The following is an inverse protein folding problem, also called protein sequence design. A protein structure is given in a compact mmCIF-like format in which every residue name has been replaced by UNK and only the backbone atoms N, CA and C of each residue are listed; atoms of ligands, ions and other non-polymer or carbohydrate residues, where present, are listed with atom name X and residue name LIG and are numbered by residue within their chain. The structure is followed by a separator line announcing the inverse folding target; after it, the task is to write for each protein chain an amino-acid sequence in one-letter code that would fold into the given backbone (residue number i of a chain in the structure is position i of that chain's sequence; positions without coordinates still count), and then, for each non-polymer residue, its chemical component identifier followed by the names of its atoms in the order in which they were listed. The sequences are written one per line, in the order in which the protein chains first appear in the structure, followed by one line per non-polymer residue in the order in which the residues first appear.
data_IF_954413302694
#
_entry.id   IF_954413302694
#
_cell.length_a   1.000
_cell.length_b   1.000
_cell.length_c   1.000
_cell.angle_alpha   90.00
_cell.angle_beta   90.00
_cell.angle_gamma   90.00
#
_symmetry.space_group_name_H-M   'P 1'
#
loop_
_entity.id
_entity.type
_entity.pdbx_description
1 polymer ?
#
# COMPACT_ATOMS: atom_id res chain seq x y z
N UNK A 1 21.85 -12.75 3.97
CA UNK A 1 23.13 -12.34 4.82
C UNK A 1 21.86 -11.71 6.06
N UNK A 2 22.45 -11.65 6.97
CA UNK A 2 21.76 -11.21 8.00
C UNK A 2 22.38 -10.50 9.35
N UNK A 3 22.33 -9.73 10.62
CA UNK A 3 22.69 -8.98 11.42
C UNK A 3 22.27 -8.45 12.34
N UNK A 4 22.53 -8.76 13.55
CA UNK A 4 21.44 -8.73 15.04
C UNK A 4 22.20 -7.27 15.63
N UNK A 5 21.05 -6.61 15.74
CA UNK A 5 21.90 -6.02 16.73
C UNK A 5 21.04 -4.87 17.92
N UNK A 6 21.47 -4.33 18.56
CA UNK A 6 20.17 -3.91 20.15
C UNK A 6 20.01 -1.95 19.66
N UNK A 7 19.07 -2.07 20.23
CA UNK A 7 18.43 -0.63 20.35
C UNK A 7 17.51 -0.56 22.08
N UNK A 8 18.19 0.02 23.23
CA UNK A 8 17.47 0.09 24.04
C UNK A 8 16.52 0.70 24.12
N UNK A 9 16.72 2.12 24.31
CA UNK A 9 15.45 3.22 23.38
C UNK A 9 15.08 3.54 22.34
N UNK A 10 14.68 2.92 21.58
CA UNK A 10 13.87 3.58 20.00
C UNK A 10 13.37 5.34 20.15
N UNK A 11 12.74 5.56 21.13
CA UNK A 11 12.04 6.81 21.73
C UNK A 11 13.35 8.06 21.63
N UNK A 12 14.69 7.54 21.88
CA UNK A 12 16.02 8.06 22.14
C UNK A 12 16.39 8.55 20.24
N UNK A 13 16.16 7.69 19.49
CA UNK A 13 16.92 7.73 18.65
C UNK A 13 16.36 9.07 17.56
N UNK A 14 16.70 9.89 17.02
CA UNK A 14 16.32 10.77 16.16
C UNK A 14 16.08 10.54 14.75
N UNK A 15 17.01 9.75 14.18
CA UNK A 15 17.31 8.90 12.73
C UNK A 15 18.29 7.62 12.89
N UNK A 16 17.50 6.83 11.70
CA UNK A 16 17.93 5.50 11.93
C UNK A 16 18.28 5.35 10.20
N UNK A 17 19.37 5.55 9.33
CA UNK A 17 19.48 5.44 7.82
C UNK A 17 20.27 4.27 7.85
N UNK A 18 19.67 3.38 6.85
CA UNK A 18 20.27 2.32 5.85
C UNK A 18 20.64 3.21 4.95
N UNK A 19 22.21 2.77 4.38
CA UNK A 19 22.50 2.45 3.22
C UNK A 19 23.23 1.28 2.92
N UNK A 20 22.60 1.05 1.54
CA UNK A 20 22.88 -0.09 1.28
C UNK A 20 23.04 -0.79 -0.64
N UNK A 21 23.63 -1.25 -0.78
CA UNK A 21 23.88 -1.70 -2.32
C UNK A 21 24.48 -3.15 -2.04
N UNK A 22 23.75 -4.08 -3.11
CA UNK A 22 24.71 -5.34 -3.49
C UNK A 22 24.86 -5.52 -4.85
N UNK A 23 25.57 -6.72 -5.12
CA UNK A 23 25.64 -7.19 -6.46
C UNK A 23 25.11 -8.65 -6.66
N UNK A 24 23.60 -8.47 -7.51
CA UNK A 24 23.43 -8.56 -8.80
C UNK A 24 22.30 -7.57 -8.19
N UNK A 25 21.84 -7.71 -7.04
CA UNK A 25 21.04 -6.79 -6.57
C UNK A 25 20.00 -7.92 -5.13
N UNK A 26 19.28 -7.67 -4.11
CA UNK A 26 18.71 -7.73 -3.00
C UNK A 26 17.25 -7.29 -2.68
N UNK A 27 17.25 -7.94 -1.62
CA UNK A 27 15.57 -7.56 -0.95
C UNK A 27 16.36 -7.58 0.67
N UNK A 28 15.74 -6.23 1.50
CA UNK A 28 16.02 -6.00 2.53
C UNK A 28 14.81 -5.75 3.24
N UNK A 29 14.77 -6.63 4.82
CA UNK A 29 14.26 -6.39 5.68
C UNK A 29 14.90 -6.35 7.39
N UNK A 30 13.96 -5.81 8.14
CA UNK A 30 13.98 -5.63 9.24
C UNK A 30 13.14 -6.20 10.20
N UNK A 31 13.23 -6.94 11.27
CA UNK A 31 12.67 -7.61 11.63
C UNK A 31 11.49 -8.49 11.34
N UNK A 32 11.66 -9.06 10.28
CA UNK A 32 11.06 -9.96 9.34
C UNK A 32 10.20 -8.92 8.26
N UNK A 33 9.73 -7.43 8.31
CA UNK A 33 9.28 -6.78 7.49
C UNK A 33 9.84 -6.09 6.25
N UNK A 34 9.45 -6.32 5.19
CA UNK A 34 10.06 -5.95 3.86
C UNK A 34 10.16 -4.05 3.88
N UNK A 35 11.28 -3.83 3.48
CA UNK A 35 11.81 -2.23 3.49
C UNK A 35 11.72 -2.12 1.86
N UNK A 36 12.78 -2.50 1.57
CA UNK A 36 13.17 -2.57 0.10
C UNK A 36 13.79 -3.27 -0.73
N UNK A 37 13.56 -3.69 -2.21
CA UNK A 37 14.52 -4.40 -3.03
C UNK A 37 14.69 -3.54 -4.02
N UNK A 38 16.01 -4.05 -4.80
CA UNK A 38 16.84 -3.41 -5.94
C UNK A 38 17.39 -4.38 -6.45
N UNK A 39 16.77 -4.06 -7.72
CA UNK A 39 17.06 -5.26 -8.93
C UNK A 39 18.20 -4.85 -10.15
N UNK A 40 18.57 -3.48 -10.18
CA UNK A 40 19.62 -3.08 -10.78
C UNK A 40 21.33 -2.97 -9.94
N UNK A 41 22.22 -3.55 -10.53
CA UNK A 41 23.81 -3.56 -9.93
C UNK A 41 24.15 -2.43 -9.46
N UNK A 42 24.55 -2.50 -8.56
CA UNK A 42 25.52 -1.32 -8.07
C UNK A 42 24.88 -0.03 -7.70
N UNK A 43 23.66 -0.31 -7.37
CA UNK A 43 23.28 1.22 -7.09
C UNK A 43 22.84 1.26 -5.36
N UNK A 44 23.37 2.20 -4.80
CA UNK A 44 23.24 2.76 -3.70
C UNK A 44 21.90 3.22 -3.14
N UNK A 45 21.00 2.50 -2.50
CA UNK A 45 20.02 3.32 -1.75
C UNK A 45 19.97 3.48 0.00
N UNK A 46 19.36 4.72 0.18
CA UNK A 46 19.65 4.96 1.63
C UNK A 46 18.03 5.17 2.11
N UNK A 47 17.32 4.51 3.24
CA UNK A 47 16.09 4.28 3.43
C UNK A 47 16.32 4.62 4.93
N UNK A 48 15.11 5.66 5.45
CA UNK A 48 15.26 5.89 7.18
C UNK A 48 14.00 4.68 7.58
N UNK A 49 14.74 3.79 8.52
CA UNK A 49 14.35 2.48 9.18
C UNK A 49 13.68 2.93 10.96
N UNK A 50 14.19 4.56 11.21
CA UNK A 50 13.53 4.80 12.53
C UNK A 50 12.50 4.17 13.18
N UNK A 51 11.03 4.43 12.17
CA UNK A 51 9.88 3.90 12.85
C UNK A 51 9.88 2.53 13.20
N UNK A 52 10.71 1.82 12.66
CA UNK A 52 10.77 0.24 12.94
C UNK A 52 11.62 -0.36 13.44
N UNK A 53 12.52 0.67 14.48
CA UNK A 53 13.33 0.03 15.42
C UNK A 53 12.26 -0.59 16.72
N UNK A 54 12.30 -1.62 17.43
CA UNK A 54 12.36 -2.14 18.36
C UNK A 54 13.26 -1.83 19.51
N UNK A 55 12.87 -1.64 20.72
CA UNK A 55 13.43 -1.88 22.29
C UNK A 55 14.00 -3.22 22.28
N UNK A 56 15.10 -3.40 22.68
CA UNK A 56 16.35 -4.87 22.36
C UNK A 56 16.88 -5.23 20.97
N UNK A 57 16.70 -6.16 20.86
CA UNK A 57 16.90 -7.01 19.51
C UNK A 57 16.49 -6.91 18.25
N UNK A 58 17.08 -6.32 17.53
CA UNK A 58 16.55 -6.18 15.79
C UNK A 58 17.18 -6.88 14.83
N UNK A 59 16.67 -7.43 13.88
CA UNK A 59 17.47 -8.29 13.10
C UNK A 59 17.47 -7.42 11.66
N UNK A 60 18.38 -7.37 11.05
CA UNK A 60 18.23 -7.09 10.02
C UNK A 60 18.71 -8.50 9.03
N UNK A 61 17.69 -8.35 7.57
CA UNK A 61 17.84 -9.95 6.50
C UNK A 61 18.20 -9.04 5.66
N UNK A 62 19.26 -9.60 4.63
CA UNK A 62 19.21 -9.52 3.54
C UNK A 62 19.09 -10.38 2.14
N UNK A 63 18.25 -10.72 1.34
CA UNK A 63 18.62 -11.31 0.71
C UNK A 63 19.22 -10.97 -0.76
N UNK A 64 20.02 -11.91 -1.09
CA UNK A 64 20.94 -11.35 -2.35
C UNK A 64 20.94 -12.47 -3.56
N UNK A 65 20.32 -11.88 -4.58
CA UNK A 65 20.29 -13.19 -5.72
C UNK A 65 21.37 -13.32 -6.45
N UNK A 66 22.16 -14.59 -6.72
CA UNK A 66 23.37 -14.67 -7.12
C UNK A 66 22.84 -14.87 -9.16
N UNK A 67 23.35 -14.04 -10.18
CA UNK A 67 23.11 -13.97 -11.40
C UNK A 67 24.08 -15.48 -11.87
N UNK A 68 23.18 -16.82 -12.33
CA UNK A 68 23.61 -17.60 -12.80
C UNK A 68 24.71 -17.70 -13.80
N UNK A 69 24.89 -16.52 -14.48
CA UNK A 69 26.02 -16.22 -16.12
C UNK A 69 27.38 -15.47 -15.33
N UNK A 70 27.29 -15.23 -14.13
CA UNK A 70 28.52 -14.58 -13.66
C UNK A 70 29.24 -15.06 -12.53
N UNK A 71 31.08 -15.91 -13.43
CA UNK A 71 31.43 -16.36 -12.30
C UNK A 71 31.72 -16.12 -11.24
N UNK A 72 31.66 -14.24 -10.81
CA UNK A 72 32.23 -13.38 -9.44
C UNK A 72 31.26 -13.73 -8.15
N UNK A 73 32.12 -13.31 -7.37
CA UNK A 73 31.16 -13.93 -5.88
C UNK A 73 30.19 -12.32 -5.60
N UNK A 74 29.00 -13.11 -5.53
CA UNK A 74 28.30 -11.71 -4.59
C UNK A 74 28.64 -10.84 -3.54
N UNK A 75 28.11 -10.34 -3.25
CA UNK A 75 29.21 -9.31 -2.12
C UNK A 75 27.55 -8.13 -1.56
N UNK A 76 27.78 -7.69 -0.18
CA UNK A 76 26.91 -6.60 0.30
C UNK A 76 27.88 -5.81 0.59
N UNK A 77 27.07 -4.47 0.53
CA UNK A 77 27.61 -3.40 1.50
C UNK A 77 26.48 -2.73 1.70
N UNK A 78 26.61 -2.41 3.26
CA UNK A 78 25.55 -1.73 4.31
C UNK A 78 26.12 -0.83 5.68
N UNK A 79 25.33 0.02 5.37
CA UNK A 79 25.77 0.48 7.06
C UNK A 79 24.27 1.32 7.65
N UNK A 80 23.90 0.78 8.79
CA UNK A 80 22.96 1.54 9.59
C UNK A 80 23.34 2.82 10.80
N UNK A 81 23.20 4.23 10.05
CA UNK A 81 23.71 5.17 11.00
C UNK A 81 22.55 5.68 12.17
N UNK A 82 22.76 5.34 13.29
CA UNK A 82 21.35 5.88 14.15
C UNK A 82 22.32 7.02 14.52
N UNK A 83 21.18 8.34 14.80
CA UNK A 83 21.57 9.11 15.64
C UNK A 83 20.49 9.95 16.26
N UNK A 84 20.99 9.79 17.55
CA UNK A 84 20.15 10.13 18.97
C UNK A 84 19.97 11.34 18.78
N UNK A 85 18.61 11.94 19.48
CA UNK A 85 18.24 12.65 19.95
C UNK A 85 19.27 14.18 20.76
N UNK A 86 19.99 13.32 21.58
CA UNK A 86 21.30 14.02 22.11
C UNK A 86 22.43 14.32 20.70
N UNK A 87 22.07 13.91 19.78
CA UNK A 87 23.31 14.43 18.42
C UNK A 87 24.31 13.35 18.97
N UNK A 88 24.24 12.43 18.88
CA UNK A 88 25.36 11.10 18.99
C UNK A 88 25.37 10.53 18.06
N UNK A 89 26.01 10.13 17.38
CA UNK A 89 26.38 8.83 16.25
C UNK A 89 26.60 7.48 16.28
N UNK A 90 26.21 6.65 15.99
CA UNK A 90 26.67 5.12 16.01
C UNK A 90 26.01 4.84 14.76
N UNK A 91 27.27 4.03 14.40
CA UNK A 91 27.01 3.43 12.79
C UNK A 91 27.10 1.54 13.04
N UNK A 92 26.46 0.76 12.42
CA UNK A 92 26.74 -0.39 11.83
C UNK A 92 26.29 -0.65 10.54
N UNK A 93 28.32 -1.25 10.48
CA UNK A 93 28.73 -1.46 9.14
C UNK A 93 28.75 -3.16 8.61
N UNK A 94 28.66 -3.47 7.31
CA UNK A 94 29.15 -4.74 7.11
C UNK A 94 29.97 -4.95 7.48
N UNK A 95 30.15 -6.08 8.37
CA UNK A 95 31.55 -6.85 9.01
C UNK A 95 31.35 -8.58 9.37
N UNK A 96 32.88 -8.56 9.98
CA UNK A 96 32.30 -10.00 10.20
C UNK A 96 31.69 -10.83 11.50
N UNK A 97 30.48 -9.43 11.81
CA UNK A 97 29.68 -10.20 13.02
C UNK A 97 28.71 -10.51 12.21
N UNK A 98 28.67 -10.12 10.79
CA UNK A 98 27.20 -10.52 9.80
C UNK A 98 27.49 -11.92 9.86
N UNK A 99 26.47 -12.71 9.24
CA UNK A 99 26.08 -14.31 9.00
C UNK A 99 25.81 -14.16 7.79
N UNK A 100 26.30 -15.59 7.24
CA UNK A 100 25.38 -15.25 5.57
C UNK A 100 25.40 -16.84 5.68
N UNK A 101 23.90 -17.45 4.78
CA UNK A 101 23.93 -18.38 4.36
C UNK A 101 23.44 -19.04 2.65
N UNK A 102 24.18 -19.98 2.16
CA UNK A 102 23.73 -20.34 0.89
C UNK A 102 22.41 -20.13 0.36
N UNK A 103 21.43 -20.71 1.12
CA UNK A 103 20.30 -21.46 0.84
C UNK A 103 19.18 -21.03 1.78
N UNK A 104 17.95 -20.86 1.98
CA UNK A 104 16.74 -20.32 2.54
C UNK A 104 16.88 -22.18 3.37
N UNK A 105 16.93 -21.97 4.62
CA UNK A 105 17.22 -22.75 5.54
C UNK A 105 18.43 -23.81 6.22
N UNK A 106 19.64 -22.91 5.29
CA UNK A 106 20.60 -23.90 5.05
C UNK A 106 21.07 -23.04 6.29
N UNK A 107 22.80 -23.61 6.63
CA UNK A 107 23.06 -23.06 8.13
C UNK A 107 24.01 -21.60 7.70
N UNK A 108 23.99 -21.25 9.08
CA UNK A 108 24.45 -19.82 9.30
C UNK A 108 26.03 -19.59 9.40
N UNK A 109 26.88 -19.04 8.36
CA UNK A 109 28.04 -19.14 8.75
C UNK A 109 28.76 -17.82 9.13
N UNK A 110 29.62 -17.16 9.45
CA UNK A 110 29.92 -15.87 9.31
C UNK A 110 30.18 -15.60 8.18
N UNK A 111 30.15 -14.09 7.99
CA UNK A 111 30.18 -13.54 6.65
C UNK A 111 31.57 -13.42 6.40
N UNK A 112 32.54 -13.13 5.18
CA UNK A 112 34.19 -13.06 4.74
C UNK A 112 33.73 -11.82 4.39
N UNK A 113 34.99 -11.02 4.75
CA UNK A 113 35.22 -9.28 4.50
C UNK A 113 36.50 -9.83 3.38
N UNK A 114 35.36 -8.78 2.28
CA UNK A 114 36.14 -9.02 0.79
C UNK A 114 37.12 -8.07 0.37
N UNK A 115 36.48 -6.85 1.08
CA UNK A 115 37.96 -5.43 1.01
C UNK A 115 36.96 -4.47 1.44
N UNK A 116 37.54 -2.98 1.31
CA UNK A 116 36.65 -1.83 1.59
C UNK A 116 35.78 -1.16 0.66
N UNK A 117 34.94 -0.16 0.67
CA UNK A 117 33.85 -0.01 -0.12
C UNK A 117 34.37 0.66 -1.61
N UNK A 118 35.42 0.95 -1.78
CA UNK A 118 35.81 1.66 -2.55
C UNK A 118 36.50 0.23 -3.95
N UNK A 119 36.69 -1.16 -3.01
CA UNK A 119 37.40 -1.72 -3.82
C UNK A 119 36.43 -2.20 -5.17
N UNK A 120 37.05 -3.09 -6.04
CA UNK A 120 36.49 -3.54 -7.38
C UNK A 120 35.75 -4.02 -7.30
N UNK A 121 34.41 -4.75 -7.66
CA UNK A 121 33.81 -4.02 -8.81
C UNK A 121 33.00 -2.94 -8.71
N UNK A 122 32.61 -2.53 -6.70
CA UNK A 122 31.95 -1.58 -6.24
C UNK A 122 32.37 0.03 -6.82
N UNK A 123 33.90 -0.06 -6.01
CA UNK A 123 34.36 1.26 -6.68
C UNK A 123 33.08 2.42 -6.30
N UNK A 124 32.67 2.55 -5.07
CA UNK A 124 31.68 3.36 -4.50
C UNK A 124 32.05 4.85 -4.06
N UNK A 125 32.03 6.07 -4.79
CA UNK A 125 32.64 6.56 -4.53
C UNK A 125 32.00 7.93 -4.25
N UNK A 126 31.68 9.10 -3.51
CA UNK A 126 30.56 9.90 -2.84
C UNK A 126 29.70 10.24 -4.18
N UNK A 127 29.84 10.08 -5.38
CA UNK A 127 28.73 10.82 -6.72
C UNK A 127 27.94 9.44 -6.81
N UNK A 128 28.38 8.26 -6.31
CA UNK A 128 27.54 6.78 -6.67
C UNK A 128 26.66 6.51 -5.57
N UNK A 129 26.65 7.60 -4.79
CA UNK A 129 25.04 7.86 -4.11
C UNK A 129 24.31 8.44 -4.06
N UNK A 130 23.26 8.19 -5.29
CA UNK A 130 22.35 9.13 -5.21
C UNK A 130 21.78 9.74 -3.97
N UNK A 131 22.19 11.02 -3.71
CA UNK A 131 21.90 11.81 -2.44
C UNK A 131 20.80 11.66 -2.14
N UNK A 132 20.77 11.31 -1.06
CA UNK A 132 19.83 11.18 0.16
C UNK A 132 18.77 12.72 0.12
N UNK A 133 18.05 13.25 -0.59
CA UNK A 133 17.21 13.90 0.31
C UNK A 133 18.16 15.25 0.44
N UNK A 134 18.71 16.22 -0.30
CA UNK A 134 19.60 17.37 -0.59
C UNK A 134 18.55 18.71 0.74
N UNK A 135 17.41 17.95 1.67
CA UNK A 135 16.85 18.85 1.86
C UNK A 135 17.59 18.89 3.45
N UNK A 136 17.36 19.39 4.42
CA UNK A 136 17.74 19.35 5.79
C UNK A 136 16.25 18.24 6.19
N UNK A 137 16.71 17.84 7.51
CA UNK A 137 16.08 17.13 7.90
C UNK A 137 14.65 17.85 8.47
N UNK A 138 13.55 17.27 8.59
CA UNK A 138 12.34 17.93 8.65
C UNK A 138 12.32 18.87 10.17
N UNK A 139 12.77 18.29 10.98
CA UNK A 139 13.06 19.24 12.12
C UNK A 139 14.02 20.24 12.12
N UNK A 140 14.86 20.50 11.44
CA UNK A 140 15.50 21.79 11.38
C UNK A 140 14.84 22.64 10.65
N UNK A 141 13.90 22.41 9.79
CA UNK A 141 12.83 23.43 8.31
C UNK A 141 11.64 23.28 9.70
N UNK A 142 11.46 22.86 10.14
CA UNK A 142 9.91 23.00 10.82
C UNK A 142 10.59 24.42 12.31
N UNK A 143 11.78 23.56 12.41
CA UNK A 143 12.28 24.84 13.54
C UNK A 143 12.69 26.36 13.27
N UNK A 144 12.94 26.63 12.16
CA UNK A 144 13.49 28.08 11.26
C UNK A 144 12.24 28.53 11.20
N UNK A 145 10.89 27.72 10.56
CA UNK A 145 9.50 28.21 9.93
C UNK A 145 8.92 28.94 11.34
N UNK A 146 9.47 27.98 12.51
CA UNK A 146 8.65 28.48 13.99
C UNK A 146 8.89 29.29 14.07
N UNK A 147 10.61 30.08 13.78
CA UNK A 147 10.97 31.54 14.61
C UNK A 147 10.71 32.03 13.78
N UNK A 148 10.39 31.96 12.05
CA UNK A 148 10.40 32.85 11.25
C UNK A 148 8.02 33.15 11.19
N UNK A 149 7.51 33.06 12.62
CA UNK A 149 6.07 33.07 12.47
C UNK A 149 5.44 31.84 11.86
N UNK A 150 5.96 31.23 11.39
CA UNK A 150 4.99 30.31 9.98
C UNK A 150 4.40 29.00 10.33
N UNK A 151 3.21 29.24 11.17
CA UNK A 151 2.26 27.88 11.47
C UNK A 151 2.56 26.70 10.69
N UNK A 152 2.36 25.71 10.85
CA UNK A 152 1.78 24.33 10.13
C UNK A 152 0.48 24.30 9.28
N UNK A 153 0.70 23.83 7.91
CA UNK A 153 -0.77 24.40 7.28
C UNK A 153 -1.78 23.47 7.65
N UNK A 154 -1.30 22.16 8.07
CA UNK A 154 -2.32 21.12 9.03
C UNK A 154 -1.13 20.57 9.82
N UNK A 155 -2.24 19.94 11.06
CA UNK A 155 -1.81 19.54 12.20
C UNK A 155 -3.30 18.08 12.17
N UNK A 156 -2.35 16.78 13.06
CA UNK A 156 -2.90 15.95 12.99
C UNK A 156 -2.97 14.74 14.31
N UNK A 157 -3.24 14.91 15.00
CA UNK A 157 -2.90 13.72 16.09
C UNK A 157 -3.28 12.16 15.95
N UNK A 158 -3.07 11.98 14.78
CA UNK A 158 -2.95 10.45 13.94
C UNK A 158 -1.68 10.73 12.92
N UNK A 159 -1.17 9.55 12.27
CA UNK A 159 -0.21 9.66 11.23
C UNK A 159 -0.67 9.71 9.59
N UNK A 160 -1.78 10.88 9.95
CA UNK A 160 -2.07 11.40 8.43
C UNK A 160 -1.13 11.95 7.29
N UNK A 161 -0.78 11.72 6.05
CA UNK A 161 -0.43 12.02 4.84
C UNK A 161 -0.91 13.63 4.30
N UNK A 162 -0.43 14.50 4.17
CA UNK A 162 -1.35 15.61 3.53
C UNK A 162 -0.71 16.16 2.08
N UNK A 163 -1.18 16.95 1.64
CA UNK A 163 -0.42 17.89 0.44
C UNK A 163 -1.61 19.38 0.23
N UNK A 164 -0.70 20.55 0.51
CA UNK A 164 -1.85 21.58 0.70
C UNK A 164 -1.32 22.25 -0.74
N UNK A 165 -2.62 22.74 -1.14
CA UNK A 165 -2.16 23.67 -2.54
C UNK A 165 -3.48 24.88 -2.46
N UNK A 166 -3.10 25.90 -3.10
CA UNK A 166 -3.63 27.13 -2.99
C UNK A 166 -4.38 27.83 -4.02
N UNK A 167 -5.22 28.00 -5.18
CA UNK A 167 -5.50 28.72 -5.89
C UNK A 167 -6.25 29.82 -5.66
N UNK A 168 -6.23 30.82 -5.92
CA UNK A 168 -6.49 32.34 -5.50
C UNK A 168 -7.40 32.12 -3.84
N UNK A 169 -8.18 31.90 -3.65
CA UNK A 169 -8.70 32.05 -2.27
C UNK A 169 -9.48 30.81 -2.14
N UNK A 170 -8.85 29.61 -2.31
CA UNK A 170 -9.67 28.27 -2.52
C UNK A 170 -8.45 27.66 -1.85
N UNK A 171 -8.46 26.79 -0.60
CA UNK A 171 -7.78 25.78 0.11
C UNK A 171 -8.18 24.62 -0.27
N UNK A 172 -7.10 23.53 -0.56
CA UNK A 172 -7.26 22.20 -0.95
C UNK A 172 -6.39 21.03 -0.27
N UNK A 173 -6.72 20.44 0.63
CA UNK A 173 -5.66 19.72 1.47
C UNK A 173 -5.98 18.19 0.66
N UNK A 174 -5.32 17.66 0.12
CA UNK A 174 -5.10 15.96 -0.11
C UNK A 174 -4.69 15.56 0.74
N UNK A 175 -5.83 14.16 1.83
CA UNK A 175 -5.37 13.61 3.18
C UNK A 175 -5.56 12.49 2.66
N UNK A 176 -4.37 11.68 3.48
CA UNK A 176 -4.54 10.19 3.31
C UNK A 176 -3.98 9.28 4.62
N UNK A 177 -5.03 8.29 4.28
CA UNK A 177 -4.57 7.08 5.27
C UNK A 177 -3.48 6.28 4.70
N UNK A 178 -2.28 6.33 5.28
CA UNK A 178 -0.93 5.47 4.69
C UNK A 178 -0.85 4.46 5.48
N UNK A 179 -2.32 3.68 6.77
CA UNK A 179 -1.93 2.25 7.30
C UNK A 179 -2.46 1.61 6.63
N UNK A 180 -2.77 0.52 7.17
CA UNK A 180 -3.24 -0.87 7.11
C UNK A 180 -4.45 -0.83 8.15
N UNK A 181 -4.83 0.32 8.65
CA UNK A 181 -6.29 -0.05 9.63
C UNK A 181 -6.45 1.54 9.70
N UNK A 182 -7.69 1.48 10.20
CA UNK A 182 -9.25 2.75 10.33
C UNK A 182 -7.76 3.67 11.22
N UNK A 183 -7.86 5.44 10.66
CA UNK A 183 -7.75 5.88 11.58
C UNK A 183 -8.38 6.80 12.03
N UNK A 184 -8.85 7.43 13.13
CA UNK A 184 -9.65 8.24 13.56
C UNK A 184 -8.94 9.51 13.93
N UNK A 185 -9.17 10.88 13.70
CA UNK A 185 -8.14 11.86 13.84
C UNK A 185 -8.90 12.85 13.99
N UNK A 186 -8.34 13.99 14.76
CA UNK A 186 -8.53 15.63 15.10
C UNK A 186 -7.56 16.02 14.18
N UNK A 187 -7.80 17.01 13.13
CA UNK A 187 -6.94 17.40 12.17
C UNK A 187 -7.62 18.73 12.43
N UNK A 188 -6.80 19.73 12.47
CA UNK A 188 -6.36 21.02 12.32
C UNK A 188 -6.42 21.59 11.12
N UNK A 189 -6.77 22.57 10.33
CA UNK A 189 -6.73 23.20 9.15
C UNK A 189 -6.40 24.64 9.22
N UNK A 190 -5.26 25.27 8.52
CA UNK A 190 -5.03 26.82 8.63
C UNK A 190 -6.15 27.64 7.88
N UNK A 191 -7.04 27.27 7.65
CA UNK A 191 -8.06 28.50 7.04
C UNK A 191 -9.34 28.65 8.15
N UNK A 192 -9.90 29.69 8.29
CA UNK A 192 -10.96 29.91 8.37
C UNK A 192 -11.83 31.22 7.64
N UNK A 193 -13.29 31.06 8.14
CA UNK A 193 -14.21 31.49 7.31
C UNK A 193 -14.67 31.27 5.96
N UNK A 194 -14.22 29.77 5.82
CA UNK A 194 -14.41 28.90 5.21
C UNK A 194 -15.61 27.68 5.55
N UNK A 195 -16.36 27.25 4.85
CA UNK A 195 -17.39 26.02 4.95
C UNK A 195 -16.24 24.45 4.38
N UNK A 196 -16.17 23.72 4.96
CA UNK A 196 -15.24 22.55 4.69
C UNK A 196 -16.42 21.93 4.31
N UNK A 197 -15.63 20.82 2.90
CA UNK A 197 -16.32 20.15 2.53
C UNK A 197 -15.46 18.84 1.91
N UNK A 198 -15.57 18.05 2.15
CA UNK A 198 -15.24 16.99 1.43
C UNK A 198 -15.46 16.54 -0.20
N UNK A 199 -14.10 16.10 -0.92
CA UNK A 199 -14.26 15.62 -2.40
C UNK A 199 -14.04 14.00 -2.50
N UNK A 200 -14.31 13.40 -2.84
CA UNK A 200 -14.02 12.07 -2.81
C UNK A 200 -13.45 11.58 -3.70
N UNK A 201 -12.06 10.95 -4.04
CA UNK A 201 -10.73 11.46 -4.67
C UNK A 201 -11.24 10.17 -6.03
N UNK A 202 -11.99 9.28 -5.65
CA UNK A 202 -12.37 7.69 -6.50
C UNK A 202 -13.65 7.92 -7.48
N UNK A 203 -14.55 8.64 -6.39
CA UNK A 203 -16.23 8.62 -7.23
C UNK A 203 -16.38 10.10 -7.86
N UNK A 204 -15.81 11.67 -7.16
CA UNK A 204 -15.81 12.61 -7.87
C UNK A 204 -17.09 13.44 -7.20
N UNK A 205 -17.58 12.59 -6.19
CA UNK A 205 -18.80 13.14 -5.14
C UNK A 205 -18.29 14.00 -4.43
N UNK A 206 -18.86 14.98 -4.02
CA UNK A 206 -18.89 16.22 -2.97
C UNK A 206 -19.58 16.64 -2.53
N UNK A 207 -19.52 16.49 -0.66
CA UNK A 207 -20.42 17.23 0.34
C UNK A 207 -19.73 17.80 1.28
N UNK A 208 -20.59 18.66 1.63
CA UNK A 208 -20.56 19.61 2.93
C UNK A 208 -20.01 18.38 4.33
N UNK A 209 -18.80 19.21 5.05
CA UNK A 209 -18.44 18.49 6.52
C UNK A 209 -19.32 18.94 7.44
N UNK A 210 -20.19 18.62 7.95
CA UNK A 210 -21.31 19.76 9.09
C UNK A 210 -20.87 19.62 10.35
N UNK A 211 -19.58 18.44 10.61
CA UNK A 211 -19.13 19.08 12.46
C UNK A 211 -17.47 19.50 12.01
N UNK A 212 -17.30 20.64 12.40
CA UNK A 212 -16.51 21.42 12.28
C UNK A 212 -16.74 22.16 13.35
N UNK A 213 -14.92 22.87 13.97
CA UNK A 213 -15.32 24.51 14.69
C UNK A 213 -13.87 25.01 13.71
N UNK A 214 -14.30 26.06 14.28
CA UNK A 214 -13.61 27.51 13.90
C UNK A 214 -12.46 28.52 15.08
N UNK A 215 -11.60 28.48 15.36
CA UNK A 215 -10.77 28.98 16.47
C UNK A 215 -9.18 29.41 16.08
N UNK A 216 -9.05 30.63 16.40
CA UNK A 216 -7.87 30.77 16.26
C UNK A 216 -6.98 30.47 14.96
N UNK A 217 -7.94 31.23 14.05
CA UNK A 217 -7.41 31.13 12.77
C UNK A 217 -7.55 30.14 11.89
N UNK A 218 -7.98 28.66 12.39
CA UNK A 218 -7.90 27.56 11.82
C UNK A 218 -9.19 26.64 12.16
N UNK A 219 -9.68 26.07 11.14
CA UNK A 219 -11.14 24.77 11.39
C UNK A 219 -10.05 23.52 11.66
N UNK A 220 -11.21 23.37 12.75
CA UNK A 220 -10.88 21.73 13.55
C UNK A 220 -12.02 21.21 12.79
N UNK A 221 -11.17 19.42 12.49
CA UNK A 221 -12.58 18.89 11.77
C UNK A 221 -12.20 17.65 12.53
N UNK A 222 -12.88 16.59 12.96
CA UNK A 222 -13.14 15.42 13.33
C UNK A 222 -13.29 14.23 11.88
N UNK A 223 -11.99 13.40 11.96
CA UNK A 223 -12.02 13.01 10.30
C UNK A 223 -11.96 11.31 10.79
N UNK A 224 -12.00 10.55 10.05
CA UNK A 224 -12.33 9.27 10.49
C UNK A 224 -11.88 8.75 8.60
N UNK A 225 -10.82 7.63 8.65
CA UNK A 225 -10.33 7.34 7.59
C UNK A 225 -10.07 6.16 7.36
N UNK A 226 -10.82 5.22 6.80
CA UNK A 226 -10.53 3.87 5.95
C UNK A 226 -9.32 3.33 5.97
N UNK A 227 -8.51 2.15 6.11
CA UNK A 227 -7.42 1.78 5.13
C UNK A 227 -7.51 2.22 4.53
N UNK A 228 -6.05 3.07 3.79
CA UNK A 228 -5.68 3.31 2.43
C UNK A 228 -6.20 4.37 1.84
N UNK A 229 -7.54 4.80 2.59
CA UNK A 229 -8.59 5.65 2.36
C UNK A 229 -7.68 6.69 1.72
N UNK A 230 -8.39 7.87 0.72
CA UNK A 230 -7.57 9.24 0.59
C UNK A 230 -8.83 10.09 -0.35
N UNK A 231 -8.85 11.44 0.03
CA UNK A 231 -9.60 12.51 -0.55
C UNK A 231 -9.41 14.25 -0.26
N UNK A 232 -9.76 14.66 -0.38
CA UNK A 232 -9.74 16.46 0.12
C UNK A 232 -10.47 16.79 0.56
N UNK A 233 -10.13 17.74 1.46
CA UNK A 233 -10.75 18.87 2.30
C UNK A 233 -10.66 20.05 1.53
N UNK A 234 -11.81 20.22 1.21
CA UNK A 234 -11.79 21.80 0.02
C UNK A 234 -12.60 23.49 1.21
N UNK A 235 -11.60 23.85 1.03
CA UNK A 235 -12.05 25.24 1.77
C UNK A 235 -12.65 26.63 0.23
N UNK A 236 -13.53 26.35 -0.34
CA UNK A 236 -13.75 27.44 -1.44
C UNK A 236 -15.27 27.86 -0.91
N UNK A 237 -15.95 27.28 -0.41
CA UNK A 237 -17.43 28.47 -0.26
C UNK A 237 -17.13 29.36 1.53
N UNK A 238 -17.92 30.35 1.18
CA UNK A 238 -17.65 31.41 2.33
C UNK A 238 -18.90 30.73 3.83
N UNK A 239 -17.65 30.82 4.65
CA UNK A 239 -19.01 30.22 5.86
C UNK A 239 -20.49 31.34 6.06
N UNK A 240 -21.48 31.03 6.00
CA UNK A 240 -22.77 31.08 6.70
C UNK A 240 -22.94 31.42 7.79
N UNK A 241 -22.67 30.23 8.60
CA UNK A 241 -22.63 30.33 10.29
C UNK A 241 -21.84 29.69 10.72
N UNK A 242 -21.15 30.65 12.06
CA UNK A 242 -19.44 30.30 12.71
C UNK A 242 -19.46 28.83 13.30
N UNK A 243 -20.68 27.78 13.57
CA UNK A 243 -20.39 26.11 13.59
C UNK A 243 -21.47 25.57 13.22
N UNK A 244 -20.33 24.21 12.58
CA UNK A 244 -20.84 22.82 12.38
C UNK A 244 -22.46 22.89 12.39
N UNK A 245 -23.48 22.49 11.95
CA UNK A 245 -24.55 22.08 12.21
C UNK A 245 -24.23 20.66 12.68
N UNK A 246 -25.26 19.87 13.62
CA UNK A 246 -25.51 18.58 14.17
C UNK A 246 -25.65 17.82 12.76
N UNK A 247 -24.43 17.10 12.93
CA UNK A 247 -24.32 15.80 11.47
C UNK A 247 -23.14 14.36 11.77
N UNK A 248 -22.79 13.98 11.10
CA UNK A 248 -21.40 13.05 11.07
C UNK A 248 -21.02 13.31 9.59
N UNK A 249 -19.59 13.86 10.14
CA UNK A 249 -18.63 14.00 8.31
C UNK A 249 -18.30 12.87 8.28
N UNK A 250 -18.06 11.53 8.86
CA UNK A 250 -17.41 9.85 8.05
C UNK A 250 -18.69 8.99 8.76
N UNK A 251 -19.69 8.65 8.15
CA UNK A 251 -20.59 7.79 8.54
C UNK A 251 -20.19 6.33 8.26
N UNK A 252 -20.46 5.26 9.08
CA UNK A 252 -19.89 3.86 8.91
C UNK A 252 -20.63 2.77 8.16
N UNK A 253 -19.88 2.08 7.33
CA UNK A 253 -20.50 1.00 6.43
C UNK A 253 -20.77 -0.31 7.47
N UNK A 254 -22.18 -0.41 7.42
CA UNK A 254 -22.59 -1.90 8.07
C UNK A 254 -22.44 -2.43 7.45
N UNK A 255 -21.93 -4.18 7.79
CA UNK A 255 -22.42 -5.20 7.15
C UNK A 255 -23.86 -5.63 6.92
N UNK A 256 -24.23 -5.95 5.92
CA UNK A 256 -25.28 -6.62 6.16
C UNK A 256 -25.89 -7.81 5.52
N UNK A 257 -25.15 -8.33 4.72
CA UNK A 257 -24.61 -9.77 4.52
C UNK A 257 -23.42 -10.07 3.76
N UNK A 258 -22.86 -11.09 4.71
CA UNK A 258 -21.91 -11.87 3.34
C UNK A 258 -22.36 -12.68 2.06
N UNK A 259 -21.71 -12.17 0.81
CA UNK A 259 -22.06 -13.29 -0.14
C UNK A 259 -20.97 -14.14 -0.45
N UNK A 260 -21.87 -15.49 0.28
CA UNK A 260 -21.03 -16.60 0.57
C UNK A 260 -20.82 -17.50 -1.15
N UNK A 261 -19.57 -18.12 -1.37
CA UNK A 261 -20.03 -19.09 -2.50
C UNK A 261 -21.03 -20.74 -2.40
N UNK A 262 -21.70 -21.09 -3.60
CA UNK A 262 -20.29 -21.32 -4.27
C UNK A 262 -20.00 -19.89 -5.48
N UNK A 263 -18.99 -19.63 -5.84
CA UNK A 263 -18.60 -18.94 -7.21
C UNK A 263 -18.85 -19.43 -8.22
N UNK A 264 -19.05 -19.23 -9.46
CA UNK A 264 -19.17 -19.63 -10.94
C UNK A 264 -17.78 -18.59 -11.87
N UNK A 265 -16.91 -19.41 -11.43
CA UNK A 265 -15.53 -18.85 -12.49
C UNK A 265 -15.04 -19.13 -14.11
N UNK A 266 -15.08 -18.01 -14.47
CA UNK A 266 -15.05 -18.72 -16.03
C UNK A 266 -13.24 -17.39 -16.42
N UNK A 267 -12.35 -18.46 -16.79
CA UNK A 267 -11.30 -18.09 -17.56
C UNK A 267 -11.36 -17.91 -18.87
N UNK A 268 -10.24 -17.40 -19.64
CA UNK A 268 -10.41 -17.61 -21.11
C UNK A 268 -9.54 -18.78 -21.16
N UNK A 269 -9.84 -19.55 -21.88
CA UNK A 269 -9.19 -20.79 -21.95
C UNK A 269 -7.55 -20.60 -23.17
N UNK A 270 -7.88 -19.64 -24.01
CA UNK A 270 -6.60 -19.04 -24.93
C UNK A 270 -5.45 -18.23 -23.47
N UNK A 271 -5.55 -18.01 -22.91
CA UNK A 271 -4.41 -18.29 -21.55
C UNK A 271 -4.62 -19.27 -20.57
N UNK A 272 -4.67 -20.38 -21.47
CA UNK A 272 -4.37 -21.43 -20.57
C UNK A 272 -5.65 -21.50 -19.38
N UNK A 273 -6.09 -21.01 -19.03
CA UNK A 273 -7.13 -20.98 -17.72
C UNK A 273 -8.16 -22.00 -18.26
N UNK A 274 -8.76 -22.96 -16.98
CA UNK A 274 -10.25 -23.61 -17.48
C UNK A 274 -11.16 -22.54 -17.71
N UNK A 275 -12.73 -22.96 -18.98
CA UNK A 275 -13.42 -22.27 -19.44
C UNK A 275 -14.44 -22.09 -18.46
N UNK A 276 -14.89 -23.05 -17.24
CA UNK A 276 -15.37 -22.51 -16.04
C UNK A 276 -14.74 -23.80 -14.63
N UNK A 277 -15.17 -23.03 -13.56
CA UNK A 277 -14.53 -23.83 -12.47
C UNK A 277 -15.28 -23.17 -11.81
N UNK A 278 -15.91 -24.17 -10.77
CA UNK A 278 -16.26 -23.57 -9.10
C UNK A 278 -15.45 -23.68 -8.12
N UNK A 279 -15.69 -21.81 -7.52
CA UNK A 279 -14.69 -21.86 -6.08
C UNK A 279 -15.55 -22.05 -5.17
N UNK A 280 -15.67 -23.00 -4.07
CA UNK A 280 -16.39 -22.90 -3.01
C UNK A 280 -15.98 -21.64 -2.18
N UNK A 281 -15.00 -21.32 -2.14
CA UNK A 281 -14.52 -19.95 -1.68
C UNK A 281 -13.67 -19.29 -2.39
N UNK A 282 -13.55 -17.84 -2.02
CA UNK A 282 -12.61 -17.21 -2.63
C UNK A 282 -11.32 -17.11 -2.15
N UNK A 283 -10.13 -17.34 -3.20
CA UNK A 283 -8.75 -17.80 -2.66
C UNK A 283 -7.97 -17.20 -3.73
N UNK A 284 -6.54 -17.25 -3.19
CA UNK A 284 -5.61 -16.23 -4.36
C UNK A 284 -5.19 -17.53 -5.39
N UNK A 285 -5.52 -17.29 -6.81
CA UNK A 285 -5.09 -18.34 -7.62
C UNK A 285 -3.83 -18.88 -7.82
N UNK A 286 -2.99 -18.02 -7.17
CA UNK A 286 -1.30 -18.94 -7.11
C UNK A 286 -1.46 -19.79 -6.22
N UNK A 287 -2.47 -19.99 -5.22
CA UNK A 287 -2.38 -21.01 -4.15
C UNK A 287 -3.67 -22.16 -4.65
N UNK A 288 -4.03 -22.15 -5.88
CA UNK A 288 -4.94 -23.31 -6.50
C UNK A 288 -3.91 -24.23 -7.04
N UNK A 289 -4.56 -25.95 -6.97
CA UNK A 289 -4.21 -26.88 -7.54
C UNK A 289 -3.64 -26.95 -9.07
N UNK A 290 -5.16 -26.27 -9.93
CA UNK A 290 -4.79 -26.57 -11.31
C UNK A 290 -3.49 -25.24 -11.91
N UNK A 291 -2.65 -25.66 -12.78
CA UNK A 291 -1.78 -25.06 -13.08
C UNK A 291 -2.12 -23.89 -13.93
N UNK A 292 -3.40 -24.31 -14.73
CA UNK A 292 -3.81 -23.17 -15.72
C UNK A 292 -3.85 -22.06 -15.08
N UNK A 293 -4.95 -22.28 -13.88
CA UNK A 293 -5.11 -21.17 -12.65
C UNK A 293 -3.97 -20.37 -11.90
N UNK A 294 -3.54 -21.17 -11.42
CA UNK A 294 -2.31 -20.65 -10.70
C UNK A 294 -1.33 -19.61 -11.35
N UNK A 295 -0.83 -19.89 -12.85
CA UNK A 295 -0.24 -19.29 -13.59
C UNK A 295 -0.99 -18.51 -14.30
N UNK A 296 -2.75 -18.23 -14.45
CA UNK A 296 -3.01 -17.29 -15.24
C UNK A 296 -3.35 -15.42 -14.87
N UNK A 297 -2.69 -15.05 -16.30
CA UNK A 297 -2.82 -13.26 -16.49
C UNK A 297 -3.84 -13.30 -17.48
N UNK A 298 -4.97 -12.49 -17.39
CA UNK A 298 -6.04 -12.25 -17.80
C UNK A 298 -7.34 -11.78 -17.08
N UNK A 299 -8.22 -11.83 -18.12
CA UNK A 299 -9.27 -11.36 -17.13
C UNK A 299 -10.32 -13.03 -16.36
N UNK A 300 -10.87 -13.19 -15.14
CA UNK A 300 -11.42 -13.92 -15.38
C UNK A 300 -13.07 -13.68 -14.26
N UNK A 301 -14.11 -14.00 -15.25
CA UNK A 301 -15.88 -13.84 -14.53
C UNK A 301 -16.24 -14.36 -13.48
N UNK A 302 -16.13 -14.14 -12.58
CA UNK A 302 -17.11 -14.38 -10.71
C UNK A 302 -18.25 -14.14 -11.01
N UNK A 303 -19.66 -15.47 -11.01
CA UNK A 303 -21.22 -15.15 -11.10
C UNK A 303 -21.64 -16.15 -9.48
N UNK A 304 -22.46 -15.30 -8.97
CA UNK A 304 -23.12 -15.49 -8.04
C UNK A 304 -24.27 -15.05 -7.94
N UNK A 305 -25.21 -15.24 -7.09
CA UNK A 305 -26.58 -15.01 -6.92
C UNK A 305 -27.13 -14.83 -5.46
N UNK A 306 -27.46 -14.23 -5.08
CA UNK A 306 -27.53 -13.96 -3.36
C UNK A 306 -29.09 -13.28 -3.26
N UNK A 307 -29.52 -13.28 -2.09
CA UNK A 307 -30.85 -12.47 -1.84
C UNK A 307 -30.60 -11.74 -0.75
N UNK A 308 -31.65 -10.74 -0.46
CA UNK A 308 -31.33 -9.48 0.28
C UNK A 308 -32.56 -9.33 1.08
N UNK A 309 -33.11 -10.05 2.02
CA UNK A 309 -34.45 -10.19 2.65
C UNK A 309 -35.27 -8.90 3.27
N UNK A 310 -34.03 -8.33 3.66
CA UNK A 310 -34.09 -6.57 4.71
C UNK A 310 -33.76 -5.72 3.85
N UNK A 311 -34.33 -4.99 2.72
CA UNK A 311 -33.71 -4.12 2.08
C UNK A 311 -34.83 -2.82 3.06
N UNK A 312 -33.97 -2.24 3.51
CA UNK A 312 -34.45 -0.08 3.79
C UNK A 312 -34.42 0.49 2.60
N UNK A 313 -35.57 1.10 2.02
CA UNK A 313 -34.89 1.75 1.29
C UNK A 313 -34.48 3.36 1.03
N UNK A 314 -34.43 3.57 2.50
CA UNK A 314 -33.64 5.08 2.90
C UNK A 314 -32.56 4.68 3.25
N UNK A 315 -31.68 3.78 3.27
CA UNK A 315 -29.90 3.63 3.23
C UNK A 315 -29.60 3.68 1.64
N UNK A 316 -28.40 3.70 1.59
CA UNK A 316 -27.51 3.70 0.79
C UNK A 316 -26.86 2.27 0.90
N UNK A 317 -26.72 1.71 0.11
CA UNK A 317 -25.61 0.26 -0.15
C UNK A 317 -24.38 0.22 -1.08
N UNK A 318 -23.70 -0.45 -0.52
CA UNK A 318 -22.57 -0.53 -1.20
C UNK A 318 -22.44 -2.09 -1.34
N UNK A 319 -21.30 -2.32 -2.38
CA UNK A 319 -20.81 -3.43 -2.14
C UNK A 319 -19.18 -3.55 -2.18
N UNK A 320 -18.85 -4.27 -1.31
CA UNK A 320 -17.31 -4.24 -0.88
C UNK A 320 -17.03 -5.50 -1.08
N UNK A 321 -15.88 -5.62 -1.89
CA UNK A 321 -15.16 -6.27 -2.34
C UNK A 321 -14.21 -7.28 -1.92
N UNK A 322 -14.07 -6.97 -0.70
CA UNK A 322 -12.88 -7.41 -0.06
C UNK A 322 -11.42 -6.75 -0.57
N UNK A 323 -10.81 -7.82 -0.94
CA UNK A 323 -9.10 -7.54 -1.47
C UNK A 323 -9.53 -8.26 -2.89
N UNK A 324 -8.72 -7.62 -3.74
CA UNK A 324 -8.70 -7.36 -5.25
C UNK A 324 -7.15 -7.49 -5.85
N UNK A 325 -7.08 -8.45 -6.48
CA UNK A 325 -5.70 -8.45 -7.39
C UNK A 325 -5.70 -8.84 -8.51
N UNK A 326 -5.96 -7.22 -9.58
CA UNK A 326 -5.39 -5.92 -8.99
C UNK A 326 -6.52 -5.04 -9.55
N UNK A 327 -7.58 -5.29 -10.52
CA UNK A 327 -9.10 -3.99 -10.85
C UNK A 327 -10.11 -5.31 -10.95
N UNK A 328 -10.80 -4.75 -10.84
CA UNK A 328 -12.64 -5.30 -10.95
C UNK A 328 -13.74 -4.72 -11.18
N UNK A 329 -14.27 -5.18 -12.80
CA UNK A 329 -15.47 -4.58 -12.91
C UNK A 329 -16.62 -5.34 -12.38
N UNK A 330 -18.02 -4.61 -12.14
CA UNK A 330 -18.53 -5.03 -11.06
C UNK A 330 -20.08 -4.82 -11.89
N UNK A 331 -20.91 -6.22 -12.48
CA UNK A 331 -22.37 -5.90 -12.58
C UNK A 331 -22.91 -6.60 -11.87
N UNK A 332 -24.61 -5.98 -11.45
CA UNK A 332 -25.63 -6.58 -10.76
C UNK A 332 -26.91 -6.67 -11.46
N UNK A 333 -27.38 -7.42 -11.33
CA UNK A 333 -28.48 -7.32 -12.12
C UNK A 333 -29.28 -6.73 -13.67
N UNK A 334 -28.04 -7.34 -14.30
CA UNK A 334 -27.73 -7.01 -15.75
C UNK A 334 -27.03 -5.32 -16.02
N UNK A 335 -26.54 -4.45 -14.71
CA UNK A 335 -26.56 -3.34 -14.62
C UNK A 335 -25.24 -2.96 -14.38
N UNK A 336 -24.19 -2.25 -15.23
CA UNK A 336 -22.65 -1.89 -14.65
C UNK A 336 -22.81 -0.54 -13.72
N UNK A 337 -22.10 -1.50 -12.57
CA UNK A 337 -21.74 -0.53 -11.24
C UNK A 337 -20.78 0.20 -11.79
N UNK A 338 -19.37 -0.21 -12.09
CA UNK A 338 -18.48 0.60 -12.36
C UNK A 338 -17.29 -0.56 -12.41
N UNK A 339 -15.85 0.10 -12.04
CA UNK A 339 -14.57 -0.58 -12.19
C UNK A 339 -14.40 -0.16 -10.38
N UNK A 340 -13.42 -0.70 -9.43
CA UNK A 340 -12.78 -0.66 -8.71
C UNK A 340 -11.25 -1.09 -8.89
N UNK A 341 -10.36 -0.42 -8.31
CA UNK A 341 -8.88 -0.57 -8.73
C UNK A 341 -7.90 -0.18 -7.79
N UNK A 342 -8.38 0.77 -6.09
CA UNK A 342 -7.83 0.44 -4.99
C UNK A 342 -8.73 0.74 -3.72
N UNK A 343 -8.22 -0.13 -2.83
CA UNK A 343 -9.15 0.06 -1.69
C UNK A 343 -9.70 1.85 -1.04
N UNK A 344 -10.37 1.66 -0.69
CA UNK A 344 -11.08 0.35 -0.09
C UNK A 344 -12.20 0.21 -1.65
N UNK A 345 -12.36 -0.88 -1.32
CA UNK A 345 -12.26 -2.16 -2.67
C UNK A 345 -14.05 -2.04 -2.75
N UNK A 346 -14.78 -0.61 -2.52
CA UNK A 346 -15.91 -0.27 -2.59
C UNK A 346 -17.11 0.24 -3.52
N UNK A 347 -17.57 -0.27 -4.47
CA UNK A 347 -18.81 0.36 -5.29
C UNK A 347 -20.04 1.04 -4.80
N UNK A 348 -20.62 2.00 -4.83
CA UNK A 348 -22.62 2.33 -4.66
C UNK A 348 -22.91 1.65 -5.61
N UNK A 349 -24.34 0.79 -5.32
CA UNK A 349 -25.09 0.65 -5.57
C UNK A 349 -26.38 1.25 -5.78
N UNK A 350 -26.96 1.45 -7.29
CA UNK A 350 -27.64 2.55 -7.58
C UNK A 350 -29.30 2.05 -6.25
N UNK A 351 -29.75 2.97 -6.33
CA UNK A 351 -31.50 3.34 -5.52
C UNK A 351 -32.12 1.80 -6.30
N UNK A 352 -32.67 1.37 -5.50
CA UNK A 352 -33.62 0.41 -6.11
C UNK A 352 -33.31 -0.77 -7.16
N UNK A 353 -32.06 -1.10 -7.20
CA UNK A 353 -31.24 -1.63 -7.78
C UNK A 353 -31.27 -3.24 -7.30
N UNK A 354 -30.87 -3.41 -6.11
CA UNK A 354 -31.48 -4.65 -4.89
C UNK A 354 -32.68 -5.02 -5.41
N UNK A 355 -32.77 -6.05 -5.25
CA UNK A 355 -34.05 -7.03 -4.69
C UNK A 355 -34.09 -7.67 -3.91
N UNK A 356 -35.22 -8.03 -3.48
CA UNK A 356 -34.77 -8.81 -1.86
C UNK A 356 -34.92 -10.12 -1.99
N UNK A 357 -34.40 -11.29 -3.22
CA UNK A 357 -34.30 -12.18 -3.89
C UNK A 357 -34.24 -12.32 -5.52
N UNK A 358 -33.01 -13.24 -5.64
CA UNK A 358 -32.22 -13.79 -6.79
C UNK A 358 -31.16 -12.44 -8.01
N UNK A 359 -30.53 -11.66 -6.81
CA UNK A 359 -29.47 -10.51 -7.29
C UNK A 359 -28.64 -11.20 -8.05
N UNK A 360 -28.51 -10.94 -9.03
CA UNK A 360 -27.14 -11.58 -10.08
C UNK A 360 -26.27 -11.04 -10.00
N UNK A 361 -24.95 -11.25 -9.50
CA UNK A 361 -23.79 -10.17 -9.12
C UNK A 361 -22.62 -11.15 -10.25
N UNK A 362 -21.96 -10.17 -11.09
CA UNK A 362 -20.48 -10.75 -11.82
C UNK A 362 -20.06 -9.70 -11.90
N UNK A 363 -18.69 -10.31 -10.90
CA UNK A 363 -17.16 -9.47 -10.84
C UNK A 363 -16.23 -10.13 -11.46
N UNK A 364 -16.08 -9.13 -12.90
CA UNK A 364 -14.83 -9.73 -13.94
C UNK A 364 -12.76 -8.80 -13.15
N UNK A 365 -12.24 -9.88 -12.73
CA UNK A 365 -11.16 -9.36 -12.12
C UNK A 365 -10.07 -9.72 -13.36
N UNK A 366 -9.32 -8.83 -13.45
CA UNK A 366 -8.16 -8.61 -14.08
C UNK A 366 -6.71 -8.63 -13.51
N UNK A 367 -5.89 -9.65 -13.22
CA UNK A 367 -4.59 -9.32 -12.57
C UNK A 367 -3.21 -8.98 -13.54
N UNK A 368 -1.98 -8.77 -12.87
CA UNK A 368 -1.06 -8.37 -13.78
C UNK A 368 -0.07 -9.81 -14.77
N UNK A 369 0.36 -9.27 -15.62
CA UNK A 369 0.97 -10.49 -16.30
C UNK A 369 2.23 -10.89 -15.71
N UNK A 370 2.57 -10.44 -14.43
CA UNK A 370 3.83 -12.12 -13.85
C UNK A 370 3.83 -12.82 -13.82
N UNK A 371 2.55 -13.46 -13.47
CA UNK A 371 2.65 -15.16 -13.17
C UNK A 371 2.81 -15.62 -14.24
N UNK A 372 1.80 -14.82 -15.46
CA UNK A 372 1.81 -15.74 -16.84
C UNK A 372 3.88 -15.50 -17.51
N UNK A 373 4.41 -14.50 -17.35
CA UNK A 373 5.68 -13.70 -17.71
C UNK A 373 6.62 -15.34 -17.14
N UNK A 374 5.74 -15.61 -15.65
CA UNK A 374 7.19 -16.46 -14.90
C UNK A 374 6.95 -18.08 -15.35
N UNK A 375 5.86 -18.32 -15.96
CA UNK A 375 5.83 -19.69 -16.31
C UNK A 375 6.12 -19.50 -18.07
N UNK A 376 6.00 -18.67 -18.53
CA UNK A 376 6.48 -18.96 -19.73
C UNK A 376 8.34 -18.74 -20.04
N UNK A 377 8.58 -18.07 -19.15
CA UNK A 377 10.24 -17.52 -18.80
C UNK A 377 10.56 -19.50 -18.88
N UNK A 378 10.12 -20.31 -18.32
CA UNK A 378 10.91 -21.85 -18.63
C UNK A 378 10.34 -22.74 -20.03
N UNK A 379 9.33 -22.17 -20.95
CA UNK A 379 9.00 -22.73 -21.69
C UNK A 379 10.18 -22.40 -23.21
N UNK A 380 10.29 -23.13 -24.08
CA UNK A 380 10.26 -23.11 -25.66
C UNK A 380 9.51 -22.23 -26.03
N UNK A 381 9.99 -20.78 -26.74
CA UNK A 381 8.88 -20.46 -27.15
C UNK A 381 7.85 -20.23 -28.18
N UNK A 382 7.73 -21.49 -28.74
CA UNK A 382 6.71 -22.18 -29.65
C UNK A 382 5.53 -22.31 -28.45
N UNK A 383 6.07 -22.21 -27.16
CA UNK A 383 5.13 -22.84 -26.40
C UNK A 383 4.44 -21.80 -25.41
N UNK A 384 5.01 -20.83 -25.59
CA UNK A 384 4.41 -19.65 -24.49
C UNK A 384 3.39 -18.94 -25.02
N UNK A 385 2.21 -18.67 -24.23
CA UNK A 385 0.81 -18.34 -24.43
C UNK A 385 1.35 -16.65 -24.59
N UNK A 386 2.65 -15.95 -23.79
CA UNK A 386 2.58 -14.30 -24.17
C UNK A 386 3.85 -14.15 -25.10
N UNK A 387 4.16 -12.79 -25.36
CA UNK A 387 5.34 -12.32 -26.23
C UNK A 387 5.35 -11.59 -25.58
N UNK A 388 6.96 -10.82 -25.22
CA UNK A 388 7.47 -9.91 -24.72
C UNK A 388 8.90 -9.39 -25.06
N UNK A 389 9.73 -8.15 -25.30
CA UNK A 389 10.39 -7.85 -26.40
C UNK A 389 11.61 -8.18 -25.23
N UNK A 390 11.14 -8.43 -23.81
CA UNK A 390 12.35 -8.55 -22.55
C UNK A 390 10.99 -8.86 -21.27
N UNK A 391 11.46 -10.16 -20.93
CA UNK A 391 11.26 -10.99 -19.75
C UNK A 391 12.33 -10.99 -18.68
N UNK A 392 11.98 -10.41 -17.69
CA UNK A 392 13.20 -10.33 -16.47
C UNK A 392 12.62 -11.14 -15.66
N UNK A 393 11.96 -12.11 -15.54
CA UNK A 393 11.06 -12.93 -15.25
C UNK A 393 11.75 -14.35 -15.05
N UNK A 394 12.29 -15.37 -14.10
CA UNK A 394 12.94 -16.68 -14.41
C UNK A 394 11.86 -17.78 -14.09
N UNK A 395 11.90 -19.02 -14.28
CA UNK A 395 11.63 -20.23 -13.85
C UNK A 395 11.61 -20.52 -12.48
N UNK A 396 10.82 -20.29 -11.26
CA UNK A 396 10.94 -20.45 -10.16
C UNK A 396 10.50 -19.11 -9.01
N UNK A 397 10.54 -17.99 -9.94
CA UNK A 397 10.32 -16.65 -9.19
C UNK A 397 8.77 -16.59 -8.74
N UNK A 398 8.74 -16.10 -7.46
CA UNK A 398 7.36 -15.80 -6.52
C UNK A 398 6.31 -15.21 -7.08
N UNK A 399 5.39 -16.37 -7.40
CA UNK A 399 4.07 -15.75 -8.22
C UNK A 399 3.31 -14.77 -7.20
N UNK A 400 2.73 -13.78 -8.06
CA UNK A 400 2.10 -12.35 -7.61
C UNK A 400 0.93 -12.69 -6.90
N UNK A 401 -0.03 -12.44 -5.72
CA UNK A 401 -0.95 -13.24 -5.70
C UNK A 401 -1.94 -12.24 -6.95
N UNK A 402 -3.24 -12.65 -6.77
CA UNK A 402 -4.37 -12.87 -8.10
C UNK A 402 -5.50 -13.25 -7.64
N UNK A 403 -6.26 -12.75 -8.34
CA UNK A 403 -7.93 -12.92 -8.20
C UNK A 403 -8.85 -11.80 -7.27
N UNK A 404 -9.58 -12.29 -7.13
CA UNK A 404 -11.09 -12.23 -6.15
C UNK A 404 -10.62 -13.09 -4.77
N UNK A 405 -10.30 -12.26 -4.21
CA UNK A 405 -9.44 -12.85 -2.94
C UNK A 405 -11.11 -12.96 -1.66
N UNK A 406 -11.84 -11.48 -1.20
CA UNK A 406 -12.51 -11.48 -0.77
C UNK A 406 -12.38 -10.74 0.76
N UNK A 407 -12.93 -10.90 1.75
CA UNK A 407 -14.66 -11.50 1.32
C UNK A 407 -15.78 -10.10 0.59
N UNK A 408 -16.23 -10.99 -0.31
CA UNK A 408 -17.63 -10.19 -0.78
C UNK A 408 -18.55 -9.76 0.25
N UNK A 409 -19.04 -8.41 0.32
CA UNK A 409 -20.02 -8.14 1.46
C UNK A 409 -20.84 -7.43 1.06
N UNK A 410 -22.47 -7.40 1.13
CA UNK A 410 -23.20 -6.06 0.97
C UNK A 410 -22.99 -5.25 2.23
N UNK A 411 -23.17 -3.73 2.07
CA UNK A 411 -22.46 -2.84 2.98
C UNK A 411 -23.51 -1.66 3.57
N UNK A 412 -24.48 -1.09 3.94
CA UNK A 412 -25.01 -0.10 4.56
C UNK A 412 -24.58 0.78 4.82
N UNK A 413 -24.65 2.02 4.26
CA UNK A 413 -24.22 3.02 4.86
C UNK A 413 -25.22 3.99 6.07
N UNK A 414 -25.08 3.91 7.30
CA UNK A 414 -26.20 4.08 8.54
C UNK A 414 -25.46 5.65 9.02
N UNK A 415 -26.43 6.31 9.25
CA UNK A 415 -26.26 7.40 9.68
C UNK A 415 -26.25 7.28 11.25
N UNK A 416 -25.26 7.76 11.69
CA UNK A 416 -25.71 7.23 13.19
C UNK A 416 -26.62 8.16 13.67
N UNK A 417 -27.43 7.26 14.76
CA UNK A 417 -27.89 7.82 15.25
C UNK A 417 -27.46 8.81 16.48
N UNK A 418 -28.15 9.76 16.72
CA UNK A 418 -27.78 11.04 17.51
C UNK A 418 -27.71 10.10 19.08
#
# INVERSE_FOLDING_TARGET
FQRDFSVEEPGSIETAVVTITADPGYELTLNGRFILASHAEQRVRRVDVSALLRSGSNRFTVSVKKNADKSGRSGLIASLDLTSLAGTTASICTDRQWSCSAAEGGPWLAAEELGAYDMPPWKLNNSSIEQGDIYPSYAVTAGILEKMGVGSDFESDAPLRYIHRRDGDEDFYFIANGEAREQTAHCSFRVAGRQPEWWDALTGERRDLPEFRQRGGRTEIPMRLEPSESGFVVFRKPLTQSSGQRGVNFPRFEAVAALAAPWQVRFDPKWGGPEQVTFSRLDDWTQRPEEGIRNYSGKAAYRTTFDCSRLDSSLRYFLLLGRVANIASIKLNERELGVVWCEPWRIAIPAGLLRPRGNALEIVVANLWINRLIADSGLPPRQRLTWTTSNPFHPGDRLVESGLLGPVTLQALTPRSA
#
